data_IF_792750242080
#
_entry.id   IF_792750242080
#
_cell.length_a   1.000
_cell.length_b   1.000
_cell.length_c   1.000
_cell.angle_alpha   90.00
_cell.angle_beta   90.00
_cell.angle_gamma   90.00
#
_symmetry.space_group_name_H-M   'P 1'
#
loop_
_entity.id
_entity.type
_entity.pdbx_description
1 polymer ?
#
# COMPACT_ATOMS: atom_id res chain seq x y z
N UNK A 1 4.35 10.38 -11.24
CA UNK A 1 4.96 9.99 -10.30
C UNK A 1 5.35 10.71 -8.66
N UNK A 2 4.32 10.35 -7.98
CA UNK A 2 4.64 11.03 -6.44
C UNK A 2 4.77 10.58 -5.22
N UNK A 3 6.09 10.96 -4.92
CA UNK A 3 6.41 9.92 -3.46
C UNK A 3 6.59 11.15 -2.27
N UNK A 4 6.16 10.25 -1.54
CA UNK A 4 5.34 10.35 0.04
C UNK A 4 6.68 11.15 0.43
N UNK A 5 5.84 11.72 0.92
CA UNK A 5 6.49 13.25 1.97
C UNK A 5 6.36 12.87 3.52
N UNK A 6 7.12 12.22 4.44
CA UNK A 6 7.15 11.55 5.75
C UNK A 6 5.44 11.05 6.15
N UNK A 7 5.58 9.52 6.54
CA UNK A 7 4.33 9.38 7.25
C UNK A 7 4.36 10.02 8.68
N UNK A 8 3.20 10.66 8.84
CA UNK A 8 3.17 10.77 10.26
C UNK A 8 2.50 9.62 11.42
N UNK A 9 2.77 9.56 12.39
CA UNK A 9 2.16 8.55 13.56
C UNK A 9 0.76 9.16 13.49
N UNK A 10 -0.60 8.96 13.61
CA UNK A 10 -1.66 9.38 13.78
C UNK A 10 -2.13 8.92 15.39
N UNK A 11 -3.05 9.55 15.90
CA UNK A 11 -3.39 9.62 17.33
C UNK A 11 -3.51 8.26 17.91
N UNK A 12 -3.97 7.10 17.11
CA UNK A 12 -4.24 5.87 17.50
C UNK A 12 -2.83 4.85 17.32
N UNK A 13 -2.55 3.98 18.00
CA UNK A 13 -1.61 2.98 18.07
C UNK A 13 -0.67 2.84 17.23
N UNK A 14 -1.06 2.53 15.48
CA UNK A 14 -0.80 1.95 14.35
C UNK A 14 -1.29 2.84 12.96
N UNK A 15 -1.99 4.12 13.19
CA UNK A 15 -2.42 4.60 11.82
C UNK A 15 -1.49 5.47 11.50
N UNK A 16 -1.04 5.10 10.29
CA UNK A 16 -0.26 6.62 9.32
C UNK A 16 -1.06 7.29 8.16
N UNK A 17 -0.89 8.52 8.73
CA UNK A 17 -1.31 9.56 7.19
C UNK A 17 0.24 9.62 6.74
N UNK A 18 -0.39 9.56 5.88
CA UNK A 18 1.05 9.80 3.92
C UNK A 18 0.25 10.68 3.63
N UNK A 19 1.54 11.93 3.14
CA UNK A 19 0.77 12.93 1.94
C UNK A 19 1.32 12.37 0.59
N UNK A 20 0.27 12.14 0.06
CA UNK A 20 0.45 11.86 -1.14
C UNK A 20 -0.83 12.71 -2.32
N UNK A 21 -0.23 13.51 -2.57
CA UNK A 21 -1.00 15.21 -3.13
C UNK A 21 -0.81 14.58 -4.75
N UNK A 22 -2.44 15.07 -5.16
CA UNK A 22 -2.90 14.34 -6.85
C UNK A 22 -4.25 15.58 -6.73
N UNK A 23 -4.10 16.30 -7.98
CA UNK A 23 -3.47 15.97 -8.76
C UNK A 23 -1.78 17.10 -8.62
N UNK A 24 -0.95 16.83 -9.61
CA UNK A 24 -0.01 17.89 -8.89
C UNK A 24 -0.19 19.10 -9.72
N UNK A 25 -0.06 20.53 -9.01
CA UNK A 25 0.22 22.22 -9.77
C UNK A 25 0.01 21.75 -10.80
N UNK A 26 0.28 21.62 -11.87
CA UNK A 26 0.57 21.68 -13.39
C UNK A 26 -1.04 21.15 -13.83
N UNK A 27 -1.62 20.51 -13.28
CA UNK A 27 -2.91 19.98 -13.46
C UNK A 27 -2.50 18.82 -13.86
N UNK A 28 -3.73 18.26 -14.40
CA UNK A 28 -4.23 16.19 -14.54
C UNK A 28 -4.27 16.19 -15.71
N UNK A 29 -3.62 14.61 -15.52
CA UNK A 29 -3.06 13.94 -17.16
C UNK A 29 -4.34 13.24 -16.47
N UNK A 30 -5.53 12.38 -17.92
CA UNK A 30 -6.35 11.29 -17.47
C UNK A 30 -5.42 10.24 -17.14
N UNK A 31 -6.56 9.70 -16.28
CA UNK A 31 -5.55 8.08 -16.23
C UNK A 31 -7.05 6.90 -16.41
N UNK A 32 -6.51 5.37 -16.46
CA UNK A 32 -7.45 4.62 -17.05
C UNK A 32 -7.20 3.95 -15.45
N UNK A 33 -6.47 3.96 -15.07
CA UNK A 33 -5.76 2.95 -13.49
C UNK A 33 -5.19 4.00 -12.69
N UNK A 34 -5.55 3.72 -10.95
CA UNK A 34 -4.08 4.59 -10.36
C UNK A 34 -3.93 3.62 -9.14
N UNK A 35 -2.98 3.14 -8.60
CA UNK A 35 -2.75 2.36 -7.76
C UNK A 35 -1.33 2.99 -7.00
N UNK A 36 -2.10 2.87 -5.58
CA UNK A 36 -0.92 3.03 -4.04
C UNK A 36 0.34 1.91 -4.22
N UNK A 37 1.31 2.33 -4.46
CA UNK A 37 2.28 1.04 -4.42
C UNK A 37 3.37 1.48 -3.35
N UNK A 38 3.16 0.51 -2.54
CA UNK A 38 4.16 0.42 -1.31
C UNK A 38 5.88 -0.63 -1.75
N UNK A 39 6.64 -0.49 -1.28
CA UNK A 39 8.25 -0.94 -1.70
C UNK A 39 8.51 -1.61 0.16
N UNK A 40 9.18 -2.21 -0.22
CA UNK A 40 10.06 -2.91 0.86
C UNK A 40 8.97 -2.96 2.27
N UNK A 41 7.86 -3.98 1.93
CA UNK A 41 7.00 -3.91 2.88
C UNK A 41 7.33 -5.25 3.72
N UNK A 42 7.79 -5.02 5.22
CA UNK A 42 8.08 -6.08 6.13
C UNK A 42 6.72 -7.26 6.31
N UNK A 43 7.03 -8.39 6.31
CA UNK A 43 6.13 -9.51 6.23
C UNK A 43 6.92 -10.59 7.37
N UNK A 44 7.77 -10.24 8.72
CA UNK A 44 8.29 -10.81 8.82
C UNK A 44 7.78 -11.99 10.64
N UNK A 45 6.69 -10.52 10.48
CA UNK A 45 6.01 -10.40 12.02
C UNK A 45 4.57 -10.99 12.09
N UNK A 46 3.31 -10.79 12.52
CA UNK A 46 2.44 -10.53 12.75
C UNK A 46 0.90 -10.72 11.17
N UNK A 47 0.30 -11.60 10.54
CA UNK A 47 -0.41 -11.42 9.76
C UNK A 47 -1.15 -10.46 10.05
N UNK A 48 -1.34 -9.37 9.12
CA UNK A 48 -2.69 -8.15 9.06
C UNK A 48 -3.28 -7.90 7.55
N UNK A 49 -4.03 -6.83 7.92
CA UNK A 49 -4.57 -6.29 6.61
C UNK A 49 -4.14 -4.83 6.95
N UNK A 50 -3.98 -4.33 5.71
CA UNK A 50 -3.93 -2.77 5.57
C UNK A 50 -4.87 -2.15 5.02
N UNK A 51 -6.21 -1.00 5.60
CA UNK A 51 -6.97 -0.43 5.02
C UNK A 51 -6.42 0.89 4.59
N UNK A 52 -6.90 1.32 3.67
CA UNK A 52 -6.54 2.49 2.78
C UNK A 52 -7.93 3.54 2.96
N UNK A 53 -8.08 4.79 3.54
CA UNK A 53 -9.01 5.63 3.51
C UNK A 53 -8.27 7.15 2.96
N UNK A 54 -8.72 7.53 1.52
CA UNK A 54 -8.20 9.26 1.05
C UNK A 54 -9.19 9.95 1.93
N UNK A 55 -7.97 11.36 1.93
CA UNK A 55 -8.43 12.32 2.58
C UNK A 55 -9.16 12.10 3.92
N UNK A 56 -8.81 11.00 4.49
CA UNK A 56 -9.59 10.91 5.67
C UNK A 56 -8.30 10.72 6.80
N UNK A 57 -7.55 11.49 7.49
CA UNK A 57 -6.96 11.20 8.61
C UNK A 57 -7.04 11.08 9.66
N UNK A 58 -8.49 11.46 10.19
CA UNK A 58 -8.89 10.84 11.42
C UNK A 58 -8.93 9.02 11.35
N UNK A 59 -9.24 8.54 10.19
CA UNK A 59 -9.71 7.12 10.07
C UNK A 59 -9.05 6.36 11.07
N UNK A 60 -9.84 4.76 11.67
CA UNK A 60 -9.04 4.14 12.68
C UNK A 60 -9.40 2.63 12.05
N UNK A 61 -9.35 1.82 13.01
CA UNK A 61 -9.81 0.05 12.85
C UNK A 61 -11.37 0.26 12.25
N UNK A 62 -11.95 0.91 13.59
CA UNK A 62 -13.65 1.21 13.53
C UNK A 62 -14.49 1.87 12.49
N UNK A 63 -13.65 2.81 11.79
CA UNK A 63 -14.05 3.36 10.54
C UNK A 63 -14.25 1.92 9.48
N UNK A 64 -15.94 2.72 9.15
CA UNK A 64 -16.45 2.29 8.17
C UNK A 64 -16.37 2.33 6.73
N UNK A 65 -16.02 1.22 6.13
CA UNK A 65 -15.07 0.87 4.38
C UNK A 65 -16.35 1.00 3.62
N UNK A 66 -16.92 2.74 3.85
CA UNK A 66 -17.17 2.85 2.82
C UNK A 66 -17.21 4.33 1.74
N UNK A 67 -17.54 4.58 0.94
CA UNK A 67 -16.80 5.26 -0.24
C UNK A 67 -16.92 6.93 0.74
N UNK A 68 -17.98 7.02 1.27
CA UNK A 68 -18.36 8.23 2.19
C UNK A 68 -17.24 8.60 3.21
N UNK A 69 -16.55 7.25 4.13
CA UNK A 69 -15.54 7.86 4.92
C UNK A 69 -14.26 7.41 4.01
N UNK A 70 -14.32 7.94 2.16
CA UNK A 70 -12.79 7.63 1.74
C UNK A 70 -12.28 6.35 1.73
N UNK A 71 -13.07 5.12 1.94
CA UNK A 71 -12.32 3.92 1.76
C UNK A 71 -12.01 3.91 0.43
N UNK A 72 -10.75 3.19 0.15
CA UNK A 72 -10.29 3.17 -1.39
C UNK A 72 -9.69 1.52 -1.73
N UNK A 73 -9.92 0.89 -0.34
CA UNK A 73 -9.60 -0.55 -0.86
C UNK A 73 -8.10 -1.09 0.36
N UNK A 74 -8.05 -2.40 0.13
CA UNK A 74 -6.65 -3.19 1.26
C UNK A 74 -5.99 -3.79 0.53
N UNK A 75 -5.11 -4.33 1.19
CA UNK A 75 -4.23 -5.54 0.96
C UNK A 75 -3.86 -5.98 2.49
N UNK A 76 -3.50 -7.42 2.08
CA UNK A 76 -3.11 -8.36 3.45
C UNK A 76 -1.39 -8.70 3.39
N UNK A 77 -1.05 -8.59 4.64
CA UNK A 77 0.11 -9.40 4.53
C UNK A 77 -0.09 -10.75 5.41
N UNK A 78 0.57 -11.49 4.62
CA UNK A 78 0.58 -12.94 5.44
C UNK A 78 1.99 -12.86 6.10
N UNK A 79 2.11 -12.86 7.52
CA UNK A 79 3.58 -12.93 8.40
C UNK A 79 3.76 -13.99 8.41
N UNK A 80 5.04 -14.21 9.05
CA UNK A 80 5.87 -15.71 9.36
C UNK A 80 5.67 -15.64 11.11
N UNK A 81 4.86 -15.08 11.80
CA UNK A 81 4.42 -14.81 12.91
C UNK A 81 5.60 -15.06 13.74
N UNK A 82 7.01 -14.68 13.48
CA UNK A 82 8.55 -14.92 14.10
C UNK A 82 9.21 -15.47 13.53
N UNK A 83 10.23 -15.87 13.86
CA UNK A 83 11.30 -17.04 13.53
C UNK A 83 11.52 -17.93 14.53
N UNK A 84 11.01 -19.00 13.28
CA UNK A 84 11.20 -20.17 14.40
C UNK A 84 11.77 -21.26 13.49
N UNK A 85 13.08 -21.37 13.56
CA UNK A 85 13.86 -22.33 12.85
C UNK A 85 15.37 -22.34 13.44
N UNK A 86 16.30 -23.20 12.83
CA UNK A 86 17.57 -23.03 12.94
C UNK A 86 18.45 -21.62 13.38
N UNK A 87 19.24 -21.73 14.35
CA UNK A 87 20.22 -20.36 13.96
C UNK A 87 20.54 -19.61 12.91
N UNK A 88 20.07 -18.39 12.31
CA UNK A 88 20.38 -17.96 10.90
C UNK A 88 19.31 -18.00 10.32
N UNK A 89 18.36 -19.00 10.12
CA UNK A 89 16.83 -19.43 9.49
C UNK A 89 16.55 -17.74 9.34
N UNK A 90 16.38 -16.81 9.78
CA UNK A 90 15.53 -15.71 9.65
C UNK A 90 16.86 -14.64 9.63
N UNK A 91 17.87 -14.42 8.98
CA UNK A 91 19.00 -13.34 8.71
C UNK A 91 18.48 -13.70 6.94
N UNK A 92 17.62 -12.27 6.29
CA UNK A 92 17.75 -11.90 5.45
C UNK A 92 18.94 -11.64 4.51
N UNK A 93 19.56 -12.41 3.54
CA UNK A 93 20.80 -12.25 2.65
C UNK A 93 21.11 -11.22 1.93
N UNK A 94 21.80 -10.24 2.09
CA UNK A 94 21.76 -9.15 0.77
C UNK A 94 21.47 -9.51 -0.32
N UNK A 95 20.81 -8.92 -1.38
CA UNK A 95 20.33 -9.03 -2.62
C UNK A 95 21.67 -9.56 -3.54
N UNK A 96 21.62 -10.75 -4.33
CA UNK A 96 22.71 -10.86 -4.68
C UNK A 96 22.79 -10.05 -5.98
N UNK A 97 24.53 -9.45 -6.44
CA UNK A 97 24.76 -8.36 -7.58
C UNK A 97 24.95 -8.98 -8.34
N UNK A 98 24.65 -10.56 -8.87
CA UNK A 98 24.80 -11.04 -10.26
C UNK A 98 23.43 -11.11 -10.58
N UNK A 99 23.38 -10.12 -11.80
CA UNK A 99 21.71 -10.29 -12.92
C UNK A 99 21.29 -11.83 -13.40
N UNK A 100 22.63 -12.48 -12.85
CA UNK A 100 21.85 -14.06 -13.62
C UNK A 100 21.80 -14.88 -12.23
N UNK A 101 21.66 -14.32 -11.17
CA UNK A 101 21.37 -15.23 -9.81
C UNK A 101 19.32 -15.01 -10.13
N UNK A 102 19.43 -16.42 -10.70
CA UNK A 102 18.31 -16.81 -10.27
C UNK A 102 17.60 -17.66 -9.23
N UNK A 103 18.16 -17.95 -7.90
CA UNK A 103 18.03 -18.17 -7.00
C UNK A 103 16.39 -17.34 -6.51
N UNK A 104 15.76 -18.27 -5.83
CA UNK A 104 14.03 -17.71 -5.25
C UNK A 104 14.71 -17.10 -4.02
N UNK A 105 13.87 -15.66 -4.26
CA UNK A 105 14.23 -14.91 -3.08
C UNK A 105 13.95 -15.53 -1.47
N UNK A 106 14.96 -15.05 -0.82
CA UNK A 106 14.73 -15.62 0.76
C UNK A 106 13.20 -15.05 1.26
N UNK A 107 12.80 -15.91 1.76
CA UNK A 107 11.33 -16.00 2.05
C UNK A 107 10.87 -14.83 2.74
N UNK A 108 11.89 -14.15 3.65
CA UNK A 108 11.59 -13.15 4.79
C UNK A 108 12.16 -11.71 3.64
N UNK A 109 12.55 -11.78 2.51
CA UNK A 109 12.78 -10.59 1.85
C UNK A 109 11.55 -9.58 1.93
N UNK A 110 11.83 -8.23 1.95
CA UNK A 110 10.54 -7.30 2.22
C UNK A 110 9.86 -7.47 0.82
N UNK A 111 8.82 -7.66 0.85
CA UNK A 111 7.53 -7.44 -0.46
C UNK A 111 7.54 -6.22 -1.09
N UNK A 112 7.10 -6.29 -2.58
CA UNK A 112 6.44 -4.82 -2.89
C UNK A 112 5.16 -5.45 -3.26
N UNK A 113 3.79 -4.16 -3.38
CA UNK A 113 2.55 -4.80 -3.26
C UNK A 113 1.76 -3.37 -3.92
N UNK A 114 0.75 -3.33 -3.90
CA UNK A 114 -0.10 -2.23 -4.49
C UNK A 114 -1.72 -2.36 -4.41
N UNK A 115 -2.60 -1.69 -3.89
CA UNK A 115 -3.75 -1.25 -3.98
C UNK A 115 -4.20 -0.11 -4.75
N UNK A 116 -5.00 -0.87 -6.30
CA UNK A 116 -5.94 -0.55 -6.90
C UNK A 116 -6.82 0.61 -6.13
N UNK A 117 -6.65 2.06 -6.82
CA UNK A 117 -7.69 3.01 -5.96
C UNK A 117 -8.02 3.87 -7.04
N UNK A 118 -8.50 2.88 -8.65
CA UNK A 118 -9.10 4.17 -9.77
C UNK A 118 -10.30 5.05 -9.16
N UNK A 119 -10.93 3.98 -8.47
CA UNK A 119 -12.51 4.87 -8.67
C UNK A 119 -12.78 5.63 -7.03
N UNK A 120 -12.03 5.37 -6.05
CA UNK A 120 -12.01 5.87 -4.95
C UNK A 120 -11.17 7.25 -5.31
N UNK A 121 -10.20 7.55 -6.07
CA UNK A 121 -9.16 8.51 -6.57
C UNK A 121 -10.29 9.63 -7.64
N UNK A 122 -10.84 8.80 -8.27
CA UNK A 122 -12.08 9.50 -9.48
C UNK A 122 -13.04 10.03 -8.36
N UNK A 123 -13.40 9.49 -7.48
CA UNK A 123 -14.80 10.34 -6.75
C UNK A 123 -14.21 11.06 -5.80
N UNK A 124 -12.93 11.04 -5.48
CA UNK A 124 -12.09 12.59 -4.84
C UNK A 124 -11.92 13.59 -5.74
N UNK A 125 -11.44 13.22 -7.15
CA UNK A 125 -11.28 14.34 -7.93
C UNK A 125 -12.36 14.98 -8.76
N UNK A 126 -13.29 14.23 -8.59
CA UNK A 126 -15.16 14.97 -8.90
C UNK A 126 -15.22 16.23 -8.63
N UNK A 127 -15.88 17.02 -9.10
CA UNK A 127 -16.02 18.22 -8.96
C UNK A 127 -14.95 19.20 -8.20
N UNK A 128 -13.86 19.38 -9.09
CA UNK A 128 -12.79 19.46 -8.29
C UNK A 128 -11.70 19.31 -7.68
N UNK A 129 -12.07 18.30 -6.88
CA UNK A 129 -11.38 17.95 -5.50
C UNK A 129 -10.13 17.31 -5.65
N UNK A 130 -9.32 17.28 -4.41
CA UNK A 130 -7.79 16.88 -4.71
C UNK A 130 -7.37 15.88 -3.57
N UNK A 131 -7.07 14.63 -4.53
CA UNK A 131 -6.25 13.85 -3.20
C UNK A 131 -5.13 14.52 -2.41
N UNK A 132 -5.30 14.67 -1.12
CA UNK A 132 -4.12 15.28 -0.45
C UNK A 132 -3.01 14.08 0.64
N UNK A 133 -4.10 13.40 1.28
CA UNK A 133 -3.66 11.94 2.26
C UNK A 133 -4.28 10.98 1.96
N UNK A 134 -3.39 9.92 2.03
CA UNK A 134 -3.88 8.55 2.77
C UNK A 134 -3.71 8.11 3.93
N UNK A 135 -4.53 7.74 4.20
CA UNK A 135 -4.73 6.55 5.73
C UNK A 135 -4.30 5.90 5.58
N UNK A 136 -3.43 5.36 5.73
CA UNK A 136 -3.02 3.95 6.05
C UNK A 136 -3.70 2.89 7.81
N UNK A 137 -4.14 2.30 7.46
CA UNK A 137 -4.65 1.56 9.06
C UNK A 137 -4.39 0.11 9.06
N UNK A 138 -3.90 -0.37 9.83
CA UNK A 138 -2.98 -1.97 10.05
C UNK A 138 -3.84 -2.37 10.67
N UNK A 139 -4.34 -3.59 10.56
CA UNK A 139 -5.79 -4.25 11.38
C UNK A 139 -5.16 -5.58 11.55
N UNK A 140 -4.74 -6.33 12.85
CA UNK A 140 -4.26 -7.70 13.23
C UNK A 140 -5.37 -8.37 12.69
N UNK A 141 -4.89 -9.59 11.59
CA UNK A 141 -6.07 -10.57 11.66
C UNK A 141 -5.75 -11.82 12.76
N UNK A 142 -4.70 -12.07 13.21
CA UNK A 142 -4.31 -12.93 13.73
C UNK A 142 -5.14 -12.66 15.58
N UNK A 143 -5.75 -13.83 16.11
CA UNK A 143 -6.47 -13.78 17.28
C UNK A 143 -5.90 -13.65 17.97
N UNK A 144 -6.24 -12.51 19.12
CA UNK A 144 -5.68 -12.14 20.30
C UNK A 144 -5.81 -13.18 21.25
N UNK A 145 -4.94 -13.86 21.67
CA UNK A 145 -4.58 -14.12 23.05
C UNK A 145 -4.24 -13.22 23.94
N UNK A 146 -5.22 -13.61 25.23
CA UNK A 146 -5.80 -12.75 26.14
C UNK A 146 -3.87 -12.52 26.76
N UNK A 147 -3.35 -13.18 26.84
CA UNK A 147 -1.52 -12.56 27.66
C UNK A 147 -0.66 -12.19 26.65
N UNK A 148 -0.98 -12.00 25.20
CA UNK A 148 -0.12 -11.25 24.09
C UNK A 148 0.28 -9.56 24.54
N UNK A 149 1.11 -9.01 24.80
CA UNK A 149 0.86 -7.99 24.75
C UNK A 149 0.82 -7.36 23.05
N UNK A 150 0.11 -6.16 23.12
CA UNK A 150 0.04 -5.31 21.79
C UNK A 150 1.39 -5.77 20.95
N UNK A 151 0.70 -5.65 19.52
CA UNK A 151 2.15 -6.00 18.64
C UNK A 151 2.58 -4.57 18.71
N UNK A 152 3.39 -4.34 18.94
CA UNK A 152 4.26 -2.82 18.28
C UNK A 152 3.86 -2.98 16.90
N UNK A 153 4.08 -1.68 16.06
CA UNK A 153 3.75 -1.23 15.19
C UNK A 153 3.72 -2.71 14.23
N UNK A 154 2.65 -2.92 13.21
CA UNK A 154 2.70 -3.70 12.58
C UNK A 154 2.76 -3.83 10.88
N UNK A 155 2.61 -2.31 10.37
CA UNK A 155 2.84 -1.93 8.95
C UNK A 155 4.55 -1.56 9.14
N UNK A 156 5.69 -1.86 8.58
CA UNK A 156 6.93 -1.36 7.99
C UNK A 156 6.58 -1.41 6.71
N UNK A 157 7.37 -0.39 6.14
CA UNK A 157 7.84 -0.02 4.94
C UNK A 157 8.47 0.67 4.13
N UNK A 158 9.43 0.36 2.67
CA UNK A 158 10.43 1.62 2.64
C UNK A 158 9.64 3.43 2.02
N UNK A 159 9.02 2.40 1.17
CA UNK A 159 7.86 3.54 0.45
C UNK A 159 6.74 3.51 0.05
N UNK A 160 6.16 4.95 0.04
CA UNK A 160 4.31 4.22 -0.67
C UNK A 160 4.38 5.36 -1.78
N UNK A 161 4.49 5.22 -3.20
CA UNK A 161 3.90 6.30 -4.20
C UNK A 161 2.67 5.87 -4.83
N UNK A 162 1.97 7.10 -5.15
CA UNK A 162 0.80 6.75 -6.20
C UNK A 162 1.36 7.04 -7.62
N UNK A 163 0.56 6.09 -8.38
CA UNK A 163 0.93 5.70 -9.61
C UNK A 163 -0.54 5.86 -10.66
N UNK A 164 -0.24 6.37 -11.47
CA UNK A 164 -1.45 6.57 -12.22
C UNK A 164 -1.01 6.06 -13.68
N UNK A 165 -1.88 5.62 -14.53
CA UNK A 165 -1.60 5.07 -16.05
C UNK A 165 -2.34 5.43 -16.88
N UNK A 166 -2.22 5.40 -18.06
CA UNK A 166 -2.76 5.83 -19.24
C UNK A 166 -2.87 4.26 -20.14
N UNK A 167 -3.80 3.46 -19.60
CA UNK A 167 -3.93 2.25 -21.08
C UNK A 167 -4.52 2.73 -21.93
N UNK A 168 -3.75 2.59 -23.21
CA UNK A 168 -4.29 2.79 -24.89
C UNK A 168 -5.62 1.54 -24.73
N UNK A 169 -6.69 2.16 -24.92
CA UNK A 169 -7.40 1.04 -25.14
C UNK A 169 -7.14 0.66 -26.48
N UNK A 170 -7.21 -0.89 -27.33
CA UNK A 170 -6.92 -1.20 -28.46
C UNK A 170 -8.18 -0.91 -29.58
N UNK A 171 -8.77 0.47 -29.75
CA UNK A 171 -9.99 1.09 -30.16
C UNK A 171 -9.66 1.74 -31.63
N UNK A 172 -8.10 1.52 -31.99
CA UNK A 172 -7.40 2.55 -32.64
C UNK A 172 -6.40 1.14 -34.16
N UNK A 173 -6.80 0.26 -33.87
CA UNK A 173 -6.41 -1.26 -34.35
C UNK A 173 -7.43 -0.66 -36.06
N UNK A 174 -6.73 -0.07 -36.83
CA UNK A 174 -7.23 0.28 -38.77
C UNK A 174 -7.35 -0.53 -39.14
N UNK A 175 -8.38 -1.08 -39.65
CA UNK A 175 -8.79 -2.57 -40.44
C UNK A 175 -7.42 -2.44 -41.61
N UNK A 176 -7.01 -3.49 -41.38
CA UNK A 176 -5.81 -3.33 -42.61
C UNK A 176 -6.34 -3.28 -44.29
N UNK A 177 -6.56 -2.70 -44.96
CA UNK A 177 -7.17 -2.60 -46.24
C UNK A 177 -7.01 -3.64 -46.84
N UNK A 178 -8.01 -4.25 -47.34
CA UNK A 178 -8.19 -5.06 -48.57
C UNK A 178 -7.74 -4.93 -49.94
#
# INVERSE_FOLDING_TARGET
MVTAAAARAGDTEQTLVVDLPFPAEEGFAPFTRADVVFTGVDHSGASYEVRLFLNNPAATADTPRTAEQGYAGRFTVFGHGGCYGDEGHCEVPAPSADPTDLRPAHPLTPLDTYVTITDALRRVLADGGALRTVTLVPVSITPRRADRKPAPELLHFTDVTLRTYLTSTEADAEPAGQ
#
